data_IF_490258709156
#
_entry.id   IF_490258709156
#
_cell.length_a   1.000
_cell.length_b   1.000
_cell.length_c   1.000
_cell.angle_alpha   90.00
_cell.angle_beta   90.00
_cell.angle_gamma   90.00
#
_symmetry.space_group_name_H-M   'P 1'
#
loop_
_entity.id
_entity.type
_entity.pdbx_description
1 polymer ?
#
# COMPACT_ATOMS: atom_id res chain seq x y z
N UNK A 1 13.64 8.54 13.65
CA UNK A 1 12.79 8.47 13.72
C UNK A 1 12.19 8.93 12.97
N UNK A 2 11.06 8.11 12.59
CA UNK A 2 10.21 8.24 11.46
C UNK A 2 8.78 7.85 11.69
N UNK A 3 7.99 7.69 11.00
CA UNK A 3 6.59 7.33 11.19
C UNK A 3 6.63 6.02 11.64
N UNK A 4 5.40 5.25 12.90
CA UNK A 4 5.53 4.32 12.89
C UNK A 4 4.98 2.94 11.59
N UNK A 5 5.91 2.14 11.38
CA UNK A 5 5.00 1.28 10.41
C UNK A 5 3.92 0.56 10.85
N UNK A 6 2.97 0.27 10.37
CA UNK A 6 1.60 -1.08 11.07
C UNK A 6 2.25 -2.19 11.37
N UNK A 7 1.82 -3.13 12.01
CA UNK A 7 2.38 -4.22 12.23
C UNK A 7 0.92 -4.97 11.43
N UNK A 8 1.16 -6.43 11.59
CA UNK A 8 0.15 -7.21 11.00
C UNK A 8 -0.90 -7.39 12.10
N UNK A 9 -0.91 -7.28 13.18
CA UNK A 9 -1.39 -7.50 14.39
C UNK A 9 -2.59 -5.71 14.50
N UNK A 10 -1.71 -4.87 14.18
CA UNK A 10 -2.54 -3.57 13.92
C UNK A 10 -3.52 -3.31 12.54
N UNK A 11 -2.66 -4.13 11.55
CA UNK A 11 -3.99 -4.24 10.41
C UNK A 11 -4.87 -4.97 10.43
N UNK A 12 -4.51 -6.26 11.24
CA UNK A 12 -5.60 -7.31 11.31
C UNK A 12 -7.12 -6.67 12.37
N UNK A 13 -6.54 -6.17 13.73
CA UNK A 13 -6.83 -5.49 14.33
C UNK A 13 -8.23 -4.15 13.93
N UNK A 14 -7.61 -3.48 12.92
CA UNK A 14 -8.40 -2.35 12.36
C UNK A 14 -9.55 -3.05 11.21
N UNK A 15 -9.16 -4.56 10.41
CA UNK A 15 -9.92 -5.12 9.66
C UNK A 15 -10.93 -5.50 10.53
N UNK A 16 -10.46 -5.69 11.56
CA UNK A 16 -11.74 -6.84 12.06
C UNK A 16 -13.47 -5.66 12.69
N UNK A 17 -12.66 -4.42 13.22
CA UNK A 17 -13.65 -3.41 13.99
C UNK A 17 -13.79 -3.28 12.67
N UNK A 18 -13.63 -2.42 11.26
CA UNK A 18 -14.34 -1.89 10.04
C UNK A 18 -14.09 -3.27 8.90
N UNK A 19 -15.34 -4.03 8.33
CA UNK A 19 -15.63 -4.87 7.54
C UNK A 19 -15.69 -4.38 5.96
N UNK A 20 -15.17 -5.25 5.19
CA UNK A 20 -16.05 -4.77 3.90
C UNK A 20 -17.12 -4.54 3.59
N UNK A 21 -17.02 -2.93 2.76
CA UNK A 21 -18.53 -2.60 2.75
C UNK A 21 -18.08 -1.41 3.40
N UNK A 22 -17.19 -0.66 4.57
CA UNK A 22 -16.88 0.33 5.44
C UNK A 22 -16.05 1.14 4.67
N UNK A 23 -16.11 2.89 4.52
CA UNK A 23 -15.21 3.40 4.22
C UNK A 23 -14.01 3.68 4.63
N UNK A 24 -13.96 3.08 6.24
CA UNK A 24 -12.65 3.39 6.71
C UNK A 24 -11.61 1.42 6.35
N UNK A 25 -12.40 0.50 5.62
CA UNK A 25 -11.87 -0.85 5.25
C UNK A 25 -11.24 -0.19 3.73
N UNK A 26 -12.29 0.73 2.99
CA UNK A 26 -11.91 1.27 1.79
C UNK A 26 -10.55 1.81 1.81
N UNK A 27 -10.49 2.80 2.82
CA UNK A 27 -8.97 3.48 2.66
C UNK A 27 -8.14 2.58 3.35
N UNK A 28 -8.14 1.84 4.58
CA UNK A 28 -7.19 1.38 4.49
C UNK A 28 -6.55 -0.04 3.27
N UNK A 29 -7.33 -0.42 2.75
CA UNK A 29 -7.12 -1.22 1.52
C UNK A 29 -6.24 -0.05 0.62
N UNK A 30 -6.75 0.70 -0.05
CA UNK A 30 -6.24 1.78 -0.71
C UNK A 30 -4.89 2.04 -0.50
N UNK A 31 -4.26 2.34 0.53
CA UNK A 31 -3.48 2.98 1.31
C UNK A 31 -2.46 2.10 1.33
N UNK A 32 -2.87 0.69 1.49
CA UNK A 32 -1.88 -0.89 1.85
C UNK A 32 -1.30 -1.28 0.89
N UNK A 33 -2.28 -2.07 -0.14
CA UNK A 33 -2.37 -2.36 -0.93
C UNK A 33 -2.37 -1.57 -2.86
N UNK A 34 -1.66 0.25 -2.26
CA UNK A 34 -1.47 0.96 -3.54
C UNK A 34 -0.24 1.09 -3.42
N UNK A 35 0.10 1.59 -2.12
CA UNK A 35 1.37 1.93 -1.17
C UNK A 35 1.83 3.22 -1.39
N UNK A 36 0.92 4.31 -1.96
CA UNK A 36 1.02 5.84 -2.04
C UNK A 36 0.38 6.76 -1.11
N UNK A 37 0.95 7.76 -1.10
CA UNK A 37 0.48 8.65 -0.07
C UNK A 37 -0.65 9.07 0.02
N UNK A 38 -1.19 9.74 0.88
CA UNK A 38 -2.62 10.07 1.37
C UNK A 38 -3.14 10.89 0.85
N UNK A 39 -2.26 12.16 0.25
CA UNK A 39 -2.49 12.98 -1.51
C UNK A 39 -2.62 12.49 -2.13
N UNK A 40 -2.38 11.34 -2.41
CA UNK A 40 -2.26 10.69 -4.21
C UNK A 40 -3.92 9.75 -3.80
N UNK A 41 -3.64 8.87 -2.65
CA UNK A 41 -5.02 8.20 -2.57
C UNK A 41 -6.31 9.04 -2.33
N UNK A 42 -6.51 9.72 -1.68
CA UNK A 42 -8.07 11.06 -1.93
C UNK A 42 -8.17 11.10 -3.33
N UNK A 43 -7.16 11.40 -4.50
CA UNK A 43 -7.58 11.50 -5.24
C UNK A 43 -8.14 10.31 -6.60
N UNK A 44 -7.71 9.08 -6.04
CA UNK A 44 -7.94 7.92 -7.05
C UNK A 44 -9.68 7.53 -6.84
N UNK A 45 -9.74 7.66 -8.43
CA UNK A 45 -11.63 7.32 -8.79
C UNK A 45 -11.66 6.50 -9.76
N UNK A 46 -12.40 6.22 -10.23
CA UNK A 46 -12.68 5.03 -11.61
C UNK A 46 -11.91 5.50 -12.70
N UNK A 47 -11.95 6.81 -12.82
CA UNK A 47 -11.28 7.39 -13.89
C UNK A 47 -10.03 6.87 -13.94
N UNK A 48 -9.34 6.30 -13.05
CA UNK A 48 -8.04 5.94 -12.95
C UNK A 48 -7.64 4.91 -13.02
N UNK A 49 -8.53 3.81 -13.49
CA UNK A 49 -8.21 2.20 -13.29
C UNK A 49 -8.51 2.25 -14.72
N UNK A 50 -7.70 1.48 -15.23
CA UNK A 50 -7.68 1.11 -16.73
C UNK A 50 -6.68 -0.11 -16.62
N UNK A 51 -7.04 -1.15 -17.36
CA UNK A 51 -6.60 -3.06 -17.41
C UNK A 51 -6.11 -3.10 -16.40
N UNK A 52 -7.03 -2.93 -15.59
CA UNK A 52 -6.90 -3.94 -14.01
C UNK A 52 -5.97 -3.52 -13.09
N UNK A 53 -5.33 -2.31 -13.80
CA UNK A 53 -4.31 -1.14 -12.38
C UNK A 53 -5.13 0.39 -12.51
N UNK A 54 -4.50 0.62 -11.27
CA UNK A 54 -4.47 1.51 -10.81
C UNK A 54 -3.79 3.03 -11.33
N UNK A 55 -4.37 3.97 -12.18
CA UNK A 55 -2.70 4.79 -12.55
C UNK A 55 -3.00 6.15 -11.94
N UNK A 56 -1.77 6.77 -11.52
CA UNK A 56 -1.17 7.06 -10.25
C UNK A 56 -0.61 8.26 -11.07
N UNK A 57 -0.59 9.42 -10.36
CA UNK A 57 0.55 10.69 -10.68
C UNK A 57 0.91 11.46 -9.80
N UNK A 58 1.91 10.92 -8.89
CA UNK A 58 2.18 11.42 -7.65
C UNK A 58 2.40 13.01 -7.70
N UNK A 59 1.96 13.01 -6.75
CA UNK A 59 1.99 15.29 -6.14
C UNK A 59 2.97 15.16 -5.81
N UNK A 60 3.69 14.90 -5.37
CA UNK A 60 5.36 15.15 -4.78
C UNK A 60 6.21 15.05 -5.54
N UNK A 61 6.54 13.99 -6.04
CA UNK A 61 7.34 13.62 -7.34
C UNK A 61 7.24 13.68 -8.84
N UNK A 62 6.05 14.04 -9.06
CA UNK A 62 5.90 13.85 -10.75
C UNK A 62 5.59 12.48 -11.05
N UNK A 63 6.00 11.43 -10.36
CA UNK A 63 6.08 9.88 -10.51
C UNK A 63 4.74 9.77 -11.42
N UNK A 64 4.88 8.90 -12.50
CA UNK A 64 3.62 8.22 -12.92
C UNK A 64 3.82 6.66 -12.65
N UNK A 65 2.69 6.19 -12.58
CA UNK A 65 2.58 4.83 -12.04
C UNK A 65 1.56 4.02 -12.32
N UNK A 66 1.31 2.82 -12.69
CA UNK A 66 0.34 2.20 -13.02
C UNK A 66 0.23 0.60 -12.17
N UNK A 67 -0.11 0.83 -11.02
CA UNK A 67 -0.24 0.27 -9.80
C UNK A 67 -1.36 -1.21 -10.20
N UNK A 68 -0.74 -2.39 -10.50
CA UNK A 68 -2.30 -3.40 -10.43
C UNK A 68 -2.99 -3.26 -8.99
N UNK A 69 -4.29 -4.14 -9.60
CA UNK A 69 -5.06 -4.02 -8.22
C UNK A 69 -5.13 -5.22 -7.74
N UNK A 70 -4.51 -5.45 -6.09
CA UNK A 70 -4.28 -6.65 -5.54
C UNK A 70 -5.67 -7.49 -5.01
N UNK A 71 -6.62 -8.59 -5.38
CA UNK A 71 -7.55 -9.26 -4.98
C UNK A 71 -8.02 -7.96 -3.83
N UNK A 72 -7.62 -7.85 -2.24
CA UNK A 72 -8.00 -7.89 -1.49
C UNK A 72 -8.55 -6.20 -1.80
N UNK A 73 -7.64 -5.38 -2.43
CA UNK A 73 -8.16 -3.91 -3.40
C UNK A 73 -9.31 -4.24 -4.04
N UNK A 74 -9.46 -4.80 -4.64
CA UNK A 74 -10.71 -5.46 -5.35
C UNK A 74 -11.74 -5.83 -5.08
N UNK A 75 -11.69 -6.35 -3.84
CA UNK A 75 -12.86 -6.63 -2.86
C UNK A 75 -13.57 -5.44 -2.02
N UNK A 76 -12.72 -4.72 -1.84
CA UNK A 76 -12.82 -3.65 -0.67
C UNK A 76 -13.28 -2.35 -2.00
N UNK A 77 -12.97 -2.06 -3.05
CA UNK A 77 -13.83 -1.06 -4.17
C UNK A 77 -15.45 -1.97 -4.48
N UNK A 78 -15.40 -2.93 -4.73
CA UNK A 78 -16.64 -3.83 -4.78
C UNK A 78 -17.89 -3.86 -4.27
N UNK A 79 -16.97 -4.03 -2.52
CA UNK A 79 -17.78 -3.83 -1.33
C UNK A 79 -18.37 -2.47 -1.16
N UNK A 80 -17.86 -1.69 -1.93
CA UNK A 80 -18.32 -0.23 -0.93
C UNK A 80 -18.14 0.54 -2.71
N UNK A 81 -19.04 0.40 -3.73
CA UNK A 81 -19.61 1.44 -4.74
C UNK A 81 -19.72 2.62 -4.31
N UNK A 82 -18.65 3.37 -5.33
CA UNK A 82 -19.13 5.14 -4.83
C UNK A 82 -19.44 5.41 -6.53
N UNK A 83 -20.46 6.38 -6.53
CA UNK A 83 -20.93 6.94 -7.76
C UNK A 83 -19.85 8.25 -7.70
N UNK A 84 -19.30 8.91 -7.08
CA UNK A 84 -18.62 10.18 -7.04
C UNK A 84 -17.30 9.94 -7.97
N UNK A 85 -16.85 11.01 -8.12
CA UNK A 85 -15.09 11.34 -8.91
C UNK A 85 -14.00 10.39 -8.13
N UNK A 86 -14.40 10.18 -7.26
CA UNK A 86 -13.29 9.82 -5.95
C UNK A 86 -13.65 8.40 -5.28
N UNK A 87 -12.84 7.91 -4.99
CA UNK A 87 -13.35 6.42 -4.34
C UNK A 87 -13.68 6.50 -3.17
N UNK A 88 -13.00 7.67 -2.07
CA UNK A 88 -13.05 8.04 -0.79
C UNK A 88 -13.51 9.68 -0.60
N UNK A 89 -14.68 9.85 -0.21
CA UNK A 89 -15.66 11.09 -0.06
C UNK A 89 -15.82 11.29 1.75
N UNK A 90 -16.50 12.95 1.74
CA UNK A 90 -16.61 13.34 2.92
C UNK A 90 -18.08 12.58 3.14
N UNK A 91 -18.66 13.06 4.18
CA UNK A 91 -19.85 12.65 4.17
C UNK A 91 -20.93 13.58 3.63
N UNK A 92 -20.53 14.11 3.08
CA UNK A 92 -21.61 15.28 2.25
C UNK A 92 -21.04 14.88 0.69
N UNK A 93 -20.48 13.73 0.66
CA UNK A 93 -19.91 13.51 -0.74
C UNK A 93 -18.83 14.03 -1.22
N UNK A 94 -18.07 15.39 -0.90
CA UNK A 94 -17.22 15.55 -1.21
C UNK A 94 -15.86 15.01 -1.43
N UNK A 95 -14.93 15.31 -2.02
CA UNK A 95 -13.74 14.29 -1.95
C UNK A 95 -12.27 15.19 -1.04
N UNK A 96 -12.16 14.38 -0.03
CA UNK A 96 -11.36 14.85 0.94
C UNK A 96 -10.00 15.70 0.64
N UNK A 97 -9.96 16.49 1.40
CA UNK A 97 -8.54 17.03 1.78
C UNK A 97 -7.04 16.19 2.08
N UNK A 98 -6.23 16.47 1.78
CA UNK A 98 -5.24 15.90 2.49
C UNK A 98 -5.21 15.58 4.20
N UNK A 99 -5.35 17.07 4.55
CA UNK A 99 -5.46 17.29 6.35
C UNK A 99 -6.50 16.63 6.28
N UNK A 100 -7.43 16.93 6.03
CA UNK A 100 -8.99 16.42 6.48
C UNK A 100 -9.41 14.66 6.09
N UNK A 101 -8.58 13.79 5.46
CA UNK A 101 -8.48 12.72 5.47
C UNK A 101 -7.74 12.42 6.50
N UNK A 102 -7.13 12.80 6.86
CA UNK A 102 -5.71 12.64 7.83
C UNK A 102 -6.68 12.79 9.44
N UNK A 103 -7.06 13.84 9.43
CA UNK A 103 -7.99 14.02 10.96
C UNK A 103 -9.16 12.80 11.05
N UNK A 104 -9.61 12.19 9.80
CA UNK A 104 -10.76 11.84 9.77
C UNK A 104 -10.17 10.22 9.77
N UNK A 105 -9.26 9.53 9.17
CA UNK A 105 -8.04 8.28 9.53
C UNK A 105 -7.53 8.26 10.90
N UNK A 106 -7.08 9.22 11.20
CA UNK A 106 -6.34 8.97 12.93
C UNK A 106 -7.87 9.19 13.91
N UNK A 107 -9.06 9.64 13.99
CA UNK A 107 -10.63 9.49 14.56
C UNK A 107 -10.63 7.04 14.21
N UNK A 108 -10.49 6.90 13.05
CA UNK A 108 -10.97 6.03 12.67
C UNK A 108 -10.21 4.50 13.10
N UNK A 109 -9.02 4.94 13.52
CA UNK A 109 -7.91 4.02 14.38
C UNK A 109 -8.09 4.23 15.32
N UNK A 110 -8.59 5.34 15.71
CA UNK A 110 -8.42 5.02 17.93
C UNK A 110 -9.62 4.60 17.68
N UNK A 111 -10.86 4.51 17.14
CA UNK A 111 -12.45 3.94 17.57
C UNK A 111 -12.08 1.88 16.81
N UNK A 112 -10.83 1.99 16.73
CA UNK A 112 -10.50 0.54 16.22
C UNK A 112 -9.50 -0.04 17.29
N UNK A 113 -9.14 0.81 18.40
CA UNK A 113 -8.76 0.71 19.26
C UNK A 113 -6.93 0.64 19.44
N UNK A 114 -6.51 1.46 18.05
CA UNK A 114 -4.99 0.88 17.67
C UNK A 114 -4.11 2.78 17.95
N UNK A 115 -3.01 2.21 18.56
CA UNK A 115 -2.21 2.70 19.57
C UNK A 115 -1.97 4.49 18.48
N UNK A 116 -1.27 5.34 19.49
CA UNK A 116 -0.88 6.60 19.21
C UNK A 116 0.19 6.34 18.02
N UNK A 117 0.20 7.08 16.77
CA UNK A 117 1.05 6.62 15.56
C UNK A 117 0.66 6.19 14.49
N UNK A 118 -0.56 5.08 14.63
CA UNK A 118 -0.99 4.39 13.05
C UNK A 118 -1.47 5.36 12.47
N UNK A 119 -0.76 5.71 11.40
CA UNK A 119 -1.25 6.72 10.64
C UNK A 119 -1.13 6.25 9.02
N UNK A 120 -1.74 6.84 8.02
CA UNK A 120 -1.49 6.70 6.93
C UNK A 120 0.14 6.26 6.05
N UNK A 121 0.75 7.53 6.48
CA UNK A 121 1.91 7.16 6.37
C UNK A 121 2.29 5.45 6.69
N UNK A 122 2.54 5.46 8.08
CA UNK A 122 2.68 4.11 8.57
C UNK A 122 2.58 3.31 7.91
N UNK A 123 0.59 3.16 7.37
CA UNK A 123 0.50 2.09 6.07
C UNK A 123 1.60 1.91 5.24
N UNK A 124 2.14 3.19 4.22
CA UNK A 124 2.68 2.92 3.10
C UNK A 124 3.66 2.40 3.69
N UNK A 125 4.36 2.54 5.01
CA UNK A 125 5.71 1.83 4.97
C UNK A 125 5.49 0.06 5.71
N UNK A 126 4.00 0.18 5.73
CA UNK A 126 3.76 -1.26 5.65
C UNK A 126 3.86 -2.34 4.52
N UNK A 127 3.27 -1.64 3.59
CA UNK A 127 3.39 -2.15 2.11
C UNK A 127 4.91 -2.45 1.53
N UNK A 128 5.62 -1.64 2.15
CA UNK A 128 7.15 -1.55 1.32
C UNK A 128 7.68 -2.53 2.53
N UNK A 129 7.03 -2.85 3.62
CA UNK A 129 7.55 -3.95 4.50
C UNK A 129 7.18 -5.30 4.02
N UNK A 130 5.96 -5.51 3.57
CA UNK A 130 5.49 -6.75 3.42
C UNK A 130 5.87 -7.24 1.93
N UNK A 131 6.03 -6.23 1.32
CA UNK A 131 7.01 -6.62 -0.35
C UNK A 131 8.46 -7.00 -0.02
N UNK A 132 9.02 -6.39 0.91
CA UNK A 132 10.44 -6.51 0.99
C UNK A 132 10.60 -8.15 1.98
N UNK A 133 9.29 -8.19 2.63
CA UNK A 133 8.96 -9.82 3.78
C UNK A 133 8.72 -11.07 2.21
N UNK A 134 7.86 -10.38 1.33
CA UNK A 134 7.56 -11.07 0.43
C UNK A 134 8.61 -11.75 -0.52
N UNK A 135 9.94 -10.86 -0.42
CA UNK A 135 10.97 -11.27 -1.26
C UNK A 135 11.13 -10.66 -2.32
N UNK A 136 10.24 -9.08 -2.63
CA UNK A 136 10.50 -8.62 -3.59
C UNK A 136 11.78 -7.46 -3.58
N UNK A 137 12.76 -7.35 -4.95
CA UNK A 137 13.66 -6.61 -4.87
C UNK A 137 13.65 -4.97 -4.50
N UNK A 138 14.43 -4.00 -3.97
CA UNK A 138 14.26 -3.26 -4.10
C UNK A 138 13.86 -2.38 -5.48
N UNK A 139 14.12 -2.82 -6.67
CA UNK A 139 13.52 -2.17 -7.62
C UNK A 139 12.19 -2.40 -7.65
N UNK A 140 11.44 -3.69 -7.28
CA UNK A 140 9.76 -3.95 -7.33
C UNK A 140 9.11 -2.87 -6.63
N UNK A 141 10.04 -3.21 -5.27
CA UNK A 141 9.59 -1.61 -4.08
C UNK A 141 9.47 -0.55 -4.64
N UNK A 142 10.45 -0.27 -5.42
CA UNK A 142 10.42 1.00 -5.89
C UNK A 142 8.96 1.41 -7.08
N UNK A 143 9.14 0.48 -7.70
CA UNK A 143 8.07 0.46 -9.12
C UNK A 143 6.64 0.30 -8.61
N UNK A 144 6.58 -0.08 -7.47
CA UNK A 144 4.99 0.08 -6.85
C UNK A 144 5.00 0.87 -5.84
N UNK A 145 6.16 1.41 -4.99
CA UNK A 145 6.03 2.95 -4.44
C UNK A 145 6.23 3.94 -5.00
N UNK A 146 6.68 3.76 -5.90
CA UNK A 146 7.39 5.48 -6.61
C UNK A 146 8.53 6.12 -5.44
N UNK A 147 9.01 5.51 -4.66
CA UNK A 147 10.15 6.27 -4.30
C UNK A 147 11.58 6.66 -4.96
N UNK A 148 11.62 7.81 -5.40
CA UNK A 148 12.99 8.49 -5.80
C UNK A 148 13.81 7.86 -5.93
N UNK A 149 14.23 7.25 -4.86
CA UNK A 149 15.73 6.43 -4.41
C UNK A 149 15.74 5.08 -4.29
N UNK A 150 16.69 4.71 -4.60
CA UNK A 150 16.63 2.68 -4.03
C UNK A 150 16.73 3.03 -2.49
N UNK A 151 17.47 4.00 -1.81
CA UNK A 151 18.12 4.38 -0.71
C UNK A 151 17.01 4.52 0.14
N UNK A 152 16.16 4.88 -0.18
CA UNK A 152 14.76 4.91 0.56
C UNK A 152 13.83 3.52 0.62
N UNK A 153 14.16 2.60 0.05
CA UNK A 153 13.33 1.72 -0.15
C UNK A 153 14.47 0.46 0.42
N UNK A 154 15.93 0.11 0.48
CA UNK A 154 16.67 -0.51 0.93
C UNK A 154 16.54 -0.83 2.01
N UNK A 155 16.58 0.26 3.58
CA UNK A 155 16.02 -0.05 4.63
C UNK A 155 14.50 -0.69 4.81
N UNK A 156 13.81 -0.52 4.00
CA UNK A 156 12.69 -2.15 4.51
C UNK A 156 13.57 -3.52 3.86
N UNK A 157 14.26 -3.39 2.95
CA UNK A 157 15.41 -4.69 2.39
C UNK A 157 16.17 -4.98 3.09
N UNK A 158 16.77 -3.91 4.12
CA UNK A 158 17.98 -4.94 5.21
C UNK A 158 17.46 -5.36 6.30
N UNK A 159 15.92 -5.32 6.15
CA UNK A 159 15.46 -5.86 7.53
C UNK A 159 14.91 -7.35 7.38
N UNK A 160 15.60 -7.24 6.05
CA UNK A 160 14.64 -9.01 5.67
C UNK A 160 16.11 -10.06 5.67
N UNK A 161 15.23 -11.08 5.97
CA UNK A 161 16.65 -12.23 6.30
C UNK A 161 17.54 -12.63 5.45
N UNK A 162 18.84 -12.57 6.19
CA UNK A 162 19.69 -12.27 4.46
C UNK A 162 19.54 -14.18 4.42
N UNK A 163 19.71 -14.93 5.06
CA UNK A 163 18.94 -16.78 4.96
C UNK A 163 18.45 -16.76 3.98
N UNK A 164 16.77 -16.37 4.07
CA UNK A 164 16.11 -16.45 3.07
C UNK A 164 16.11 -16.02 1.63
N UNK A 165 16.85 -14.58 1.87
CA UNK A 165 17.42 -14.05 0.46
C UNK A 165 18.58 -14.81 -0.71
N UNK A 166 19.27 -15.28 0.23
CA UNK A 166 20.22 -16.26 0.40
C UNK A 166 19.91 -17.75 -0.56
N UNK A 167 19.23 -18.45 0.29
CA UNK A 167 18.46 -19.27 -0.23
C UNK A 167 17.11 -18.86 -1.63
N UNK A 168 16.58 -17.94 -1.51
CA UNK A 168 16.07 -17.82 -2.89
C UNK A 168 17.16 -17.48 -3.24
N UNK A 169 18.10 -16.84 -3.63
CA UNK A 169 19.14 -16.44 -4.60
C UNK A 169 19.68 -18.05 -5.07
N UNK A 170 20.08 -18.80 -4.44
CA UNK A 170 20.59 -19.86 -4.65
C UNK A 170 19.43 -21.07 -5.54
N UNK A 171 18.52 -20.93 -5.20
CA UNK A 171 17.37 -21.61 -5.81
C UNK A 171 17.54 -21.26 -7.35
N UNK A 172 17.39 -20.22 -7.57
CA UNK A 172 17.26 -19.36 -9.27
C UNK A 172 18.75 -19.83 -9.88
N UNK A 173 19.99 -19.76 -9.06
CA UNK A 173 21.01 -20.35 -10.15
C UNK A 173 20.63 -21.35 -11.36
N UNK A 174 19.83 -22.27 -10.92
CA UNK A 174 19.74 -23.40 -11.88
C UNK A 174 20.76 -24.29 -11.66
N UNK A 175 20.74 -25.57 -12.42
CA UNK A 175 21.51 -26.32 -12.34
C UNK A 175 22.03 -25.90 -13.82
N UNK A 176 23.48 -25.50 -13.87
CA UNK A 176 24.02 -25.96 -15.26
C UNK A 176 23.59 -27.22 -15.97
N UNK A 177 23.19 -26.80 -16.98
CA UNK A 177 22.73 -27.96 -17.91
C UNK A 177 24.52 -28.58 -18.47
N UNK A 178 24.70 -29.79 -17.96
CA UNK A 178 25.67 -30.69 -18.52
C UNK A 178 25.80 -30.65 -19.59
N UNK A 179 26.80 -30.17 -20.72
CA UNK A 179 26.97 -30.51 -22.26
C UNK A 179 26.68 -32.13 -22.32
N UNK A 180 25.53 -32.29 -22.99
CA UNK A 180 25.33 -33.59 -23.57
C UNK A 180 26.68 -33.65 -24.35
N UNK A 181 27.50 -35.04 -24.16
CA UNK A 181 28.16 -35.81 -24.70
C UNK A 181 27.83 -36.49 -25.96
#
# INVERSE_FOLDING_TARGET
DGFHSWTEEEIAAFEAKWPLGTRARLALALLLYTGQRRGDVVRMGRQHVRNGAIEVVQGKTGARLAIPIHADLSAALAAYPSEHLTFLTTRGGASFSGPGFSNWFVKVTREAGLPKGCSPHGLRKAAARRLADAGCSSQQIKAFTGHTTLSEVERYTRAADQVRLAEVAVSRIGRAKTPEA
#
